data_IF_108720514779
#
_entry.id   IF_108720514779
#
_cell.length_a   1.000
_cell.length_b   1.000
_cell.length_c   1.000
_cell.angle_alpha   90.00
_cell.angle_beta   90.00
_cell.angle_gamma   90.00
#
_symmetry.space_group_name_H-M   'P 1'
#
loop_
_entity.id
_entity.type
_entity.pdbx_description
1 polymer ?
#
# COMPACT_ATOMS: atom_id res chain seq x y z
N UNK A 1 24.56 35.10 -9.68
CA UNK A 1 23.82 36.06 -9.84
C UNK A 1 22.20 35.70 -8.74
N UNK A 2 21.89 34.36 -8.93
CA UNK A 2 20.44 33.60 -7.49
C UNK A 2 21.43 33.83 -6.50
N UNK A 3 22.58 33.54 -5.99
CA UNK A 3 22.95 33.77 -4.51
C UNK A 3 22.43 35.52 -4.22
N UNK A 4 22.70 36.69 -4.78
CA UNK A 4 22.54 37.90 -4.34
C UNK A 4 21.32 37.78 -4.48
N UNK A 5 20.16 37.05 -4.91
CA UNK A 5 18.86 37.20 -4.73
C UNK A 5 18.37 36.53 -3.20
N UNK A 6 18.95 35.44 -3.35
CA UNK A 6 18.61 34.38 -1.71
C UNK A 6 18.91 35.51 -0.53
N UNK A 7 19.70 35.57 -0.64
CA UNK A 7 20.26 36.85 0.44
C UNK A 7 19.55 38.25 0.34
N UNK A 8 19.48 38.91 -0.36
CA UNK A 8 18.31 40.21 0.15
C UNK A 8 17.24 39.15 0.49
N UNK A 9 16.21 38.62 -0.25
CA UNK A 9 15.19 37.77 0.32
C UNK A 9 15.02 37.52 1.90
N UNK A 10 16.53 36.82 2.19
CA UNK A 10 16.57 36.67 3.71
C UNK A 10 16.32 37.78 4.74
N UNK A 11 17.51 38.36 4.06
CA UNK A 11 16.99 39.90 5.13
C UNK A 11 15.88 40.57 5.37
N UNK A 12 15.46 40.58 3.68
CA UNK A 12 13.80 41.22 3.96
C UNK A 12 12.97 40.67 4.78
N UNK A 13 13.36 38.83 4.78
CA UNK A 13 12.10 38.20 5.88
C UNK A 13 12.85 38.40 7.05
N UNK A 14 13.44 38.93 7.52
CA UNK A 14 14.40 39.06 8.96
C UNK A 14 13.78 40.74 9.23
N UNK A 15 14.10 41.71 8.09
CA UNK A 15 13.33 42.47 8.43
C UNK A 15 11.70 43.16 8.83
N UNK A 16 10.98 42.02 8.17
CA UNK A 16 9.78 41.96 8.53
C UNK A 16 9.18 41.57 9.42
N UNK A 17 10.07 39.84 9.85
CA UNK A 17 9.76 39.18 11.60
C UNK A 17 10.14 40.40 12.43
N UNK A 18 11.09 41.49 12.33
CA UNK A 18 11.30 42.30 13.31
C UNK A 18 10.48 43.31 13.55
N UNK A 19 9.91 44.26 12.57
CA UNK A 19 8.93 44.44 12.58
C UNK A 19 7.68 44.37 13.28
N UNK A 20 7.09 43.06 12.85
CA UNK A 20 6.13 42.47 13.10
C UNK A 20 6.29 42.12 14.87
N UNK A 21 7.58 41.92 15.31
CA UNK A 21 7.57 41.91 16.70
C UNK A 21 7.84 42.92 17.17
N UNK A 22 8.26 43.92 16.01
CA UNK A 22 8.35 45.48 17.14
C UNK A 22 7.11 45.41 17.90
N UNK A 23 6.05 46.07 16.48
CA UNK A 23 4.34 46.07 16.46
C UNK A 23 3.72 44.95 17.61
N UNK A 24 3.87 43.77 17.50
CA UNK A 24 3.65 43.10 18.91
C UNK A 24 4.14 43.45 20.38
N UNK A 25 5.03 43.47 20.59
CA UNK A 25 5.70 44.36 22.02
C UNK A 25 5.09 45.59 22.06
N UNK A 26 4.95 46.47 21.03
CA UNK A 26 4.63 47.96 21.17
C UNK A 26 2.91 47.73 21.86
N UNK A 27 1.83 47.10 21.03
CA UNK A 27 0.49 46.63 21.32
C UNK A 27 0.87 46.17 23.26
N UNK A 28 1.35 45.76 23.43
CA UNK A 28 1.39 44.81 24.35
C UNK A 28 2.14 45.48 25.84
N UNK A 29 2.70 46.55 25.04
CA UNK A 29 2.81 47.75 26.37
C UNK A 29 1.83 48.48 26.30
N UNK A 30 1.10 49.23 24.91
CA UNK A 30 0.05 49.88 25.40
C UNK A 30 -0.94 49.52 25.84
N UNK A 31 -1.24 48.17 25.74
CA UNK A 31 -2.29 47.80 26.58
C UNK A 31 -2.08 47.52 28.34
N UNK A 32 -0.53 47.36 28.62
CA UNK A 32 -0.22 47.38 29.63
C UNK A 32 -0.30 48.40 30.66
N UNK A 33 0.07 49.52 29.74
CA UNK A 33 -0.34 50.60 29.96
C UNK A 33 -1.62 51.53 30.49
N UNK A 34 -2.43 51.30 29.45
CA UNK A 34 -3.87 51.52 29.52
C UNK A 34 -4.42 50.82 30.59
N UNK A 35 -4.29 49.51 30.90
CA UNK A 35 -4.49 48.73 31.88
C UNK A 35 -4.02 48.90 33.17
N UNK A 36 -3.03 49.49 33.72
CA UNK A 36 -2.50 50.53 34.70
C UNK A 36 -2.81 51.84 34.79
N UNK A 37 -3.21 52.50 34.07
CA UNK A 37 -4.01 53.87 33.92
C UNK A 37 -5.31 53.88 34.27
N UNK A 38 -5.97 52.60 34.16
CA UNK A 38 -7.30 52.12 34.34
C UNK A 38 -7.52 51.98 35.79
N UNK A 39 -6.70 51.97 36.77
CA UNK A 39 -6.19 50.94 38.12
C UNK A 39 -7.26 49.90 38.07
N UNK A 40 -7.10 49.24 36.89
CA UNK A 40 -7.83 47.86 37.05
C UNK A 40 -6.64 46.80 38.18
N UNK A 41 -6.85 46.61 38.92
CA UNK A 41 -6.72 45.30 39.72
C UNK A 41 -6.64 44.25 39.21
N UNK A 42 -5.89 43.54 38.46
CA UNK A 42 -6.02 42.25 38.19
C UNK A 42 -6.41 41.10 38.74
N UNK A 43 -7.76 41.37 39.16
CA UNK A 43 -8.80 40.04 39.78
C UNK A 43 -8.21 38.53 39.25
N UNK A 44 -7.77 37.83 40.13
CA UNK A 44 -7.23 36.67 39.58
C UNK A 44 -8.45 35.51 39.49
N UNK A 45 -9.77 36.11 40.23
CA UNK A 45 -11.29 34.93 39.81
C UNK A 45 -11.56 35.37 38.48
N UNK A 46 -11.29 36.40 37.85
CA UNK A 46 -11.93 37.32 36.93
C UNK A 46 -10.87 36.05 35.81
N UNK A 47 -9.36 36.49 35.58
CA UNK A 47 -8.54 36.28 34.82
C UNK A 47 -8.48 35.13 34.58
N UNK A 48 -9.02 33.98 36.18
CA UNK A 48 -9.12 32.46 36.30
C UNK A 48 -10.69 32.24 34.84
N UNK A 49 -11.48 33.08 35.52
CA UNK A 49 -12.79 33.06 34.33
C UNK A 49 -12.73 33.25 32.96
N UNK A 50 -12.06 33.69 32.23
CA UNK A 50 -11.41 34.70 31.21
C UNK A 50 -10.40 33.52 30.47
N UNK A 51 -9.58 32.68 31.65
CA UNK A 51 -8.74 31.59 30.93
C UNK A 51 -9.22 30.25 30.36
N UNK A 52 -10.51 30.31 31.38
CA UNK A 52 -11.51 28.70 31.35
C UNK A 52 -12.05 29.16 30.13
N UNK A 53 -12.64 30.02 29.88
CA UNK A 53 -13.79 30.39 28.72
C UNK A 53 -13.29 30.64 27.57
N UNK A 54 -12.21 30.86 27.43
CA UNK A 54 -11.01 30.69 26.45
C UNK A 54 -10.84 29.24 25.95
N UNK A 55 -10.52 28.70 27.13
CA UNK A 55 -10.30 27.34 26.81
C UNK A 55 -11.15 26.28 26.49
N UNK A 56 -12.82 26.94 26.56
CA UNK A 56 -13.21 26.09 26.20
C UNK A 56 -13.69 26.31 24.89
N UNK A 57 -13.55 27.44 24.65
CA UNK A 57 -13.72 27.76 23.35
C UNK A 57 -13.22 27.64 22.12
N UNK A 58 -11.68 27.84 22.49
CA UNK A 58 -10.65 26.87 21.91
C UNK A 58 -10.68 25.06 21.65
N UNK A 59 -11.28 24.72 22.85
CA UNK A 59 -11.27 23.51 22.76
C UNK A 59 -12.13 22.65 21.92
N UNK A 60 -13.19 23.32 21.92
CA UNK A 60 -14.78 23.20 20.59
C UNK A 60 -13.78 23.86 19.64
N UNK A 61 -13.07 24.73 19.28
CA UNK A 61 -13.01 24.67 17.70
C UNK A 61 -11.39 24.03 17.41
N UNK A 62 -10.98 24.09 17.85
CA UNK A 62 -10.09 22.45 17.64
C UNK A 62 -10.21 21.14 17.74
N UNK A 63 -11.58 20.76 18.40
CA UNK A 63 -11.96 19.47 18.32
C UNK A 63 -13.02 19.66 17.12
N UNK A 64 -14.09 20.49 16.22
CA UNK A 64 -14.38 20.47 15.37
C UNK A 64 -13.49 20.67 14.18
N UNK A 65 -11.89 20.97 13.95
CA UNK A 65 -11.04 21.20 13.25
C UNK A 65 -10.42 19.54 13.16
N UNK A 66 -10.55 19.42 14.04
CA UNK A 66 -9.84 17.88 13.84
C UNK A 66 -11.00 16.82 13.49
N UNK A 67 -12.21 16.60 13.85
CA UNK A 67 -13.35 16.06 13.28
C UNK A 67 -13.03 16.36 11.24
N UNK A 68 -12.90 17.35 11.07
CA UNK A 68 -13.15 18.34 9.64
C UNK A 68 -11.95 17.82 8.94
N UNK A 69 -10.66 17.47 9.54
CA UNK A 69 -9.34 16.94 9.14
C UNK A 69 -9.22 15.48 9.03
N UNK A 70 -10.24 14.99 9.86
CA UNK A 70 -10.40 13.22 9.77
C UNK A 70 -11.20 13.25 8.51
N UNK A 71 -11.97 14.22 7.81
CA UNK A 71 -13.36 13.53 7.16
C UNK A 71 -12.71 14.46 5.85
N UNK A 72 -11.40 14.81 5.95
CA UNK A 72 -10.90 15.72 4.65
C UNK A 72 -11.70 16.73 4.47
N UNK A 73 -12.39 17.76 4.88
CA UNK A 73 -12.84 18.86 5.25
C UNK A 73 -12.05 20.29 5.34
N UNK A 74 -12.58 20.92 5.22
CA UNK A 74 -11.78 22.52 5.15
C UNK A 74 -11.48 22.76 6.74
N UNK A 75 -10.52 22.61 7.28
CA UNK A 75 -9.69 22.92 8.31
C UNK A 75 -10.52 24.20 9.21
N UNK A 76 -10.15 25.30 8.74
CA UNK A 76 -10.66 26.77 8.72
C UNK A 76 -12.02 26.88 9.05
N UNK A 77 -12.66 26.64 8.39
CA UNK A 77 -14.30 27.11 8.70
C UNK A 77 -14.55 25.91 9.82
N UNK A 78 -14.27 24.95 9.91
CA UNK A 78 -15.12 24.24 11.08
C UNK A 78 -14.31 24.96 12.15
N UNK A 79 -12.98 25.58 12.69
CA UNK A 79 -12.14 25.92 13.28
C UNK A 79 -13.52 27.40 13.83
N UNK A 80 -13.72 28.09 12.92
CA UNK A 80 -14.35 29.04 13.00
C UNK A 80 -15.86 29.00 13.74
N UNK A 81 -16.46 28.43 12.90
CA UNK A 81 -18.01 27.13 13.43
C UNK A 81 -17.78 27.34 14.82
N UNK A 82 -16.65 25.92 15.33
CA UNK A 82 -16.73 25.50 16.54
C UNK A 82 -16.09 26.86 17.49
N UNK A 83 -15.77 28.02 17.16
CA UNK A 83 -15.55 28.78 18.17
C UNK A 83 -16.77 29.49 18.52
N UNK A 84 -17.83 29.69 17.07
CA UNK A 84 -19.06 30.73 17.39
C UNK A 84 -20.27 30.10 17.57
N UNK A 85 -19.98 28.45 17.91
CA UNK A 85 -21.28 27.34 18.44
C UNK A 85 -20.58 26.78 18.86
N UNK A 86 -19.77 26.60 20.25
CA UNK A 86 -19.10 25.61 21.36
C UNK A 86 -19.78 24.83 21.26
N UNK A 87 -19.23 23.60 21.14
CA UNK A 87 -19.63 22.07 21.70
C UNK A 87 -20.65 21.92 20.92
N UNK A 88 -21.92 22.17 20.51
CA UNK A 88 -22.97 22.11 20.12
C UNK A 88 -22.53 21.52 18.53
N UNK A 89 -21.71 22.74 17.59
CA UNK A 89 -21.06 22.07 16.46
C UNK A 89 -19.98 21.19 15.86
N UNK A 90 -19.31 20.87 17.37
CA UNK A 90 -18.06 19.50 17.24
C UNK A 90 -19.29 18.51 17.33
N UNK A 91 -20.18 18.32 18.44
CA UNK A 91 -21.25 17.20 18.28
C UNK A 91 -21.96 17.02 17.27
N UNK A 92 -22.79 17.92 16.17
CA UNK A 92 -23.26 17.66 15.17
C UNK A 92 -22.73 17.43 14.30
N UNK A 93 -21.34 17.87 14.17
CA UNK A 93 -20.34 17.34 12.68
C UNK A 93 -20.08 15.82 13.10
N UNK A 94 -19.48 15.55 14.09
CA UNK A 94 -19.15 14.37 14.38
C UNK A 94 -19.90 12.88 13.91
N UNK A 95 -21.77 13.45 13.73
CA UNK A 95 -22.89 12.31 13.34
C UNK A 95 -22.92 12.55 12.03
N UNK A 96 -23.41 13.94 11.50
CA UNK A 96 -23.64 14.47 10.50
C UNK A 96 -22.68 14.42 9.21
N UNK A 97 -21.38 14.48 9.40
CA UNK A 97 -20.39 14.17 8.38
C UNK A 97 -19.92 13.31 8.17
N UNK A 98 -20.07 13.33 6.44
CA UNK A 98 -19.81 11.80 6.09
C UNK A 98 -18.28 12.50 5.41
N UNK A 99 -17.38 11.26 5.04
CA UNK A 99 -16.02 11.11 4.98
C UNK A 99 -16.03 11.80 3.11
N UNK A 100 -15.23 12.90 2.83
CA UNK A 100 -15.47 13.31 1.67
C UNK A 100 -14.59 12.40 0.68
N UNK A 101 -15.14 11.77 -0.51
CA UNK A 101 -14.22 10.97 -1.51
C UNK A 101 -14.78 9.72 -1.44
N UNK A 102 -15.34 9.16 -0.32
CA UNK A 102 -15.88 7.60 0.12
C UNK A 102 -16.83 7.30 -1.20
N UNK A 103 -17.66 7.81 -1.30
CA UNK A 103 -18.48 8.08 -2.48
C UNK A 103 -18.08 7.28 -3.71
N UNK A 104 -16.84 8.48 -4.32
CA UNK A 104 -16.62 8.40 -5.22
C UNK A 104 -14.98 7.13 -5.32
N UNK A 105 -14.64 6.88 -4.19
CA UNK A 105 -13.70 5.91 -3.98
C UNK A 105 -14.63 4.35 -4.62
N UNK A 106 -15.86 4.34 -3.60
CA UNK A 106 -16.37 3.45 -3.53
C UNK A 106 -17.24 3.06 -5.17
N UNK A 107 -17.54 4.02 -6.17
CA UNK A 107 -18.08 4.01 -7.02
C UNK A 107 -16.80 3.40 -8.19
N UNK A 108 -15.57 4.17 -8.09
CA UNK A 108 -14.12 3.40 -8.72
C UNK A 108 -14.08 2.18 -8.43
N UNK A 109 -14.32 1.52 -7.04
CA UNK A 109 -13.81 -0.01 -6.84
C UNK A 109 -15.17 -0.57 -7.44
N UNK A 110 -15.80 -0.50 -7.59
CA UNK A 110 -17.33 -0.99 -7.98
C UNK A 110 -17.01 -1.13 -9.94
N UNK A 111 -16.35 0.02 -10.48
CA UNK A 111 -16.50 0.26 -11.87
C UNK A 111 -15.28 -1.15 -11.94
N UNK A 112 -14.25 -1.07 -11.48
CA UNK A 112 -13.06 -1.78 -11.45
C UNK A 112 -13.16 -3.14 -11.46
N UNK A 113 -14.23 -3.52 -10.48
CA UNK A 113 -14.84 -5.12 -10.82
C UNK A 113 -15.50 -5.04 -11.92
N UNK A 114 -16.25 -4.49 -12.49
CA UNK A 114 -17.34 -4.70 -13.39
C UNK A 114 -16.14 -5.08 -14.58
N UNK A 115 -15.36 -3.93 -14.62
CA UNK A 115 -13.92 -3.88 -15.33
C UNK A 115 -13.30 -4.96 -15.75
N UNK A 116 -13.06 -5.85 -14.17
CA UNK A 116 -12.18 -7.24 -14.07
C UNK A 116 -13.25 -8.36 -14.66
N UNK A 117 -14.87 -8.33 -14.37
CA UNK A 117 -15.45 -9.37 -14.90
C UNK A 117 -15.42 -9.54 -16.15
N UNK A 118 -15.72 -7.95 -16.63
CA UNK A 118 -15.54 -7.99 -18.03
C UNK A 118 -14.70 -8.63 -18.96
N UNK A 119 -13.03 -8.73 -18.59
CA UNK A 119 -12.34 -8.94 -19.06
C UNK A 119 -11.43 -10.51 -18.67
N UNK A 120 -12.29 -11.37 -17.63
CA UNK A 120 -12.35 -12.39 -17.60
C UNK A 120 -13.78 -13.30 -18.40
N UNK A 121 -14.88 -12.36 -18.15
CA UNK A 121 -15.71 -12.95 -19.70
C UNK A 121 -15.34 -12.97 -20.48
N UNK A 122 -14.21 -11.92 -21.04
CA UNK A 122 -13.73 -11.98 -22.89
C UNK A 122 -12.74 -12.59 -22.84
N UNK A 123 -11.71 -13.40 -21.59
CA UNK A 123 -10.64 -14.26 -21.54
C UNK A 123 -11.63 -15.50 -21.88
N UNK A 124 -12.38 -16.11 -21.00
CA UNK A 124 -13.24 -17.08 -20.93
C UNK A 124 -13.51 -17.67 -22.64
N UNK A 125 -14.10 -16.22 -22.87
CA UNK A 125 -15.17 -16.47 -24.68
C UNK A 125 -13.95 -16.64 -25.68
N UNK A 126 -13.01 -15.74 -25.60
CA UNK A 126 -11.99 -16.25 -26.35
C UNK A 126 -11.14 -17.64 -26.31
N UNK A 127 -11.13 -18.33 -24.56
CA UNK A 127 -10.38 -19.45 -24.50
C UNK A 127 -11.26 -20.57 -24.87
N UNK A 128 -12.87 -20.52 -24.93
CA UNK A 128 -14.10 -21.25 -25.64
C UNK A 128 -13.71 -21.23 -27.60
N UNK A 129 -13.69 -20.00 -28.01
CA UNK A 129 -13.17 -19.92 -29.57
C UNK A 129 -12.15 -20.49 -30.01
N UNK A 130 -10.78 -20.69 -28.99
CA UNK A 130 -9.88 -20.99 -29.04
C UNK A 130 -10.40 -22.78 -28.32
N UNK A 131 -11.15 -23.75 -29.06
CA UNK A 131 -11.20 -24.68 -28.72
C UNK A 131 -10.14 -25.66 -30.12
N UNK A 132 -9.64 -25.95 -29.37
CA UNK A 132 -8.52 -26.72 -30.15
C UNK A 132 -9.85 -27.67 -31.24
N UNK A 133 -10.09 -27.76 -32.41
CA UNK A 133 -10.21 -29.20 -32.71
C UNK A 133 -9.07 -30.21 -32.30
N UNK A 134 -9.76 -31.29 -31.65
CA UNK A 134 -9.04 -32.79 -31.48
C UNK A 134 -8.37 -32.64 -32.78
N UNK A 135 -7.14 -32.38 -33.17
CA UNK A 135 -6.44 -32.72 -33.98
C UNK A 135 -5.84 -33.97 -34.05
N UNK A 136 -6.27 -35.51 -34.10
CA UNK A 136 -5.27 -36.58 -33.88
C UNK A 136 -4.05 -36.38 -33.71
N UNK A 137 -3.18 -37.27 -33.25
CA UNK A 137 -2.13 -36.75 -32.90
C UNK A 137 -0.92 -37.59 -34.05
N UNK A 138 -0.68 -36.70 -34.93
CA UNK A 138 0.30 -36.79 -36.13
C UNK A 138 1.87 -36.93 -35.34
N UNK A 139 2.36 -37.95 -35.65
CA UNK A 139 3.68 -37.89 -35.11
C UNK A 139 5.06 -37.66 -35.56
N UNK A 140 5.13 -36.25 -35.21
CA UNK A 140 6.32 -35.40 -35.43
C UNK A 140 7.11 -35.45 -34.57
N UNK A 141 8.63 -35.71 -34.45
CA UNK A 141 9.16 -35.60 -34.73
C UNK A 141 10.45 -34.28 -34.04
N UNK A 142 10.47 -34.21 -33.25
CA UNK A 142 11.23 -33.12 -32.36
C UNK A 142 11.18 -33.45 -30.61
N UNK A 143 11.98 -33.90 -29.85
CA UNK A 143 12.30 -34.60 -29.17
C UNK A 143 12.07 -33.84 -27.42
N UNK A 144 11.10 -33.04 -27.68
CA UNK A 144 10.84 -32.03 -26.30
C UNK A 144 9.87 -33.30 -25.26
N UNK A 145 10.66 -33.41 -24.33
CA UNK A 145 10.01 -33.77 -23.11
C UNK A 145 8.66 -33.58 -22.23
N UNK A 146 7.64 -34.53 -22.52
CA UNK A 146 6.84 -34.39 -22.49
C UNK A 146 5.71 -35.26 -20.56
N UNK A 147 5.23 -34.42 -20.51
CA UNK A 147 4.27 -34.68 -19.27
C UNK A 147 4.30 -36.57 -19.20
N UNK A 148 3.40 -36.60 -20.28
CA UNK A 148 3.46 -38.17 -20.08
C UNK A 148 4.51 -39.46 -19.87
N UNK A 149 5.70 -39.08 -20.43
CA UNK A 149 7.28 -39.74 -20.45
C UNK A 149 7.80 -39.48 -18.93
N UNK A 150 7.32 -38.91 -18.11
CA UNK A 150 7.88 -38.32 -16.82
C UNK A 150 6.46 -39.06 -15.61
N UNK A 151 5.18 -39.27 -16.36
CA UNK A 151 4.08 -39.98 -15.38
C UNK A 151 4.61 -41.20 -15.44
N UNK A 152 5.37 -41.95 -17.01
CA UNK A 152 5.51 -43.06 -17.14
C UNK A 152 6.70 -44.11 -16.28
N UNK A 153 7.46 -43.08 -16.07
CA UNK A 153 9.05 -43.43 -15.15
C UNK A 153 8.92 -43.11 -13.77
N UNK A 154 8.03 -42.65 -13.24
CA UNK A 154 7.70 -41.85 -11.88
C UNK A 154 7.76 -43.05 -11.12
N UNK A 155 7.25 -44.36 -11.44
CA UNK A 155 6.86 -45.62 -11.04
C UNK A 155 7.32 -46.33 -11.42
N UNK A 156 7.94 -47.44 -10.65
CA UNK A 156 8.32 -48.79 -11.19
C UNK A 156 7.18 -49.92 -11.35
N UNK A 157 7.38 -50.88 -11.67
CA UNK A 157 6.54 -52.03 -12.13
C UNK A 157 5.85 -52.18 -11.06
N UNK A 158 6.42 -52.17 -9.76
CA UNK A 158 5.78 -52.44 -8.30
C UNK A 158 4.58 -51.21 -7.73
N UNK A 159 4.76 -50.25 -8.58
CA UNK A 159 4.28 -48.89 -8.22
C UNK A 159 4.98 -48.03 -7.03
N UNK A 160 6.06 -48.37 -6.68
CA UNK A 160 6.77 -47.79 -5.95
C UNK A 160 7.52 -46.44 -6.77
N UNK A 161 8.22 -45.42 -6.07
CA UNK A 161 9.07 -44.50 -6.88
C UNK A 161 10.06 -44.86 -7.02
N UNK A 162 10.45 -44.78 -8.57
CA UNK A 162 11.34 -44.95 -9.06
C UNK A 162 12.61 -43.91 -9.11
N UNK A 163 13.65 -44.13 -9.59
CA UNK A 163 15.21 -43.51 -9.28
C UNK A 163 15.82 -44.36 -8.35
N UNK A 164 17.43 -44.04 -8.40
CA UNK A 164 17.83 -42.35 -8.73
C UNK A 164 18.13 -41.67 -10.59
N UNK A 165 17.93 -41.03 -10.72
CA UNK A 165 18.18 -40.14 -12.04
C UNK A 165 19.45 -39.03 -12.16
N UNK A 166 19.98 -38.95 -13.16
CA UNK A 166 20.70 -38.62 -13.69
C UNK A 166 20.23 -37.42 -14.58
N UNK A 167 20.20 -35.93 -14.29
CA UNK A 167 19.77 -34.95 -14.97
C UNK A 167 20.46 -33.67 -15.47
N UNK A 168 20.70 -33.52 -16.58
CA UNK A 168 21.13 -32.08 -17.06
C UNK A 168 21.00 -31.23 -17.34
N UNK A 169 20.62 -29.97 -16.43
CA UNK A 169 19.55 -28.83 -16.88
C UNK A 169 20.49 -27.51 -16.59
N UNK A 170 20.50 -26.93 -17.42
CA UNK A 170 21.12 -25.64 -17.66
C UNK A 170 23.22 -25.67 -17.43
N UNK A 171 23.80 -26.58 -18.02
CA UNK A 171 25.10 -27.62 -17.81
C UNK A 171 24.93 -27.60 -16.88
N UNK A 172 24.44 -28.39 -15.80
CA UNK A 172 24.41 -28.55 -14.25
C UNK A 172 23.56 -30.51 -14.41
N UNK A 173 24.53 -31.07 -13.63
CA UNK A 173 24.00 -32.35 -13.74
C UNK A 173 23.56 -32.41 -12.49
N UNK A 174 22.51 -32.61 -11.71
CA UNK A 174 21.89 -33.05 -11.10
C UNK A 174 21.51 -34.08 -10.47
N UNK A 175 21.54 -35.07 -9.28
CA UNK A 175 21.30 -36.69 -9.35
C UNK A 175 19.93 -36.37 -8.45
N UNK A 176 18.61 -36.74 -8.71
CA UNK A 176 16.94 -36.86 -8.62
C UNK A 176 17.05 -37.98 -7.83
N UNK A 177 16.26 -38.05 -6.29
CA UNK A 177 16.01 -39.09 -5.36
C UNK A 177 14.77 -39.81 -6.51
N UNK A 178 14.04 -38.95 -6.89
CA UNK A 178 12.60 -39.94 -7.36
C UNK A 178 11.58 -38.05 -7.51
N UNK A 179 10.91 -38.86 -8.75
CA UNK A 179 9.95 -37.32 -9.32
C UNK A 179 8.59 -37.60 -8.57
N UNK A 180 8.33 -36.95 -8.20
CA UNK A 180 7.07 -36.17 -6.74
C UNK A 180 6.15 -35.98 -7.86
N UNK A 181 5.97 -34.80 -8.91
CA UNK A 181 4.77 -34.50 -9.95
C UNK A 181 5.17 -34.00 -11.23
N UNK A 182 4.70 -34.76 -12.31
CA UNK A 182 4.55 -34.09 -13.30
C UNK A 182 3.44 -32.86 -14.11
N UNK A 183 3.72 -31.87 -14.26
CA UNK A 183 2.53 -30.86 -14.74
C UNK A 183 3.18 -30.76 -16.50
N UNK A 184 2.00 -30.09 -16.42
CA UNK A 184 2.05 -29.96 -17.70
C UNK A 184 3.16 -28.61 -19.14
N UNK A 185 4.08 -28.20 -17.96
CA UNK A 185 5.43 -27.82 -18.40
C UNK A 185 6.17 -27.65 -17.45
N UNK A 186 6.44 -28.52 -16.78
CA UNK A 186 7.20 -28.67 -15.85
C UNK A 186 6.89 -30.14 -14.78
N UNK A 187 8.87 -30.74 -14.34
CA UNK A 187 8.60 -31.72 -13.30
C UNK A 187 9.34 -31.16 -12.00
N UNK A 188 8.14 -31.99 -11.03
CA UNK A 188 8.74 -31.26 -9.50
C UNK A 188 9.22 -32.99 -9.29
N UNK A 189 10.28 -32.75 -8.59
CA UNK A 189 11.43 -33.83 -8.48
C UNK A 189 12.11 -33.69 -7.10
N UNK A 190 12.50 -34.47 -6.09
CA UNK A 190 13.17 -33.72 -5.05
C UNK A 190 14.47 -34.53 -5.25
N UNK A 191 15.81 -34.08 -4.48
CA UNK A 191 17.21 -33.90 -4.80
C UNK A 191 17.67 -34.13 -3.57
N UNK A 192 18.54 -34.59 -3.58
CA UNK A 192 19.56 -34.98 -1.99
C UNK A 192 20.38 -33.67 -2.29
N UNK A 193 20.82 -33.02 -1.08
CA UNK A 193 21.42 -31.79 -0.82
C UNK A 193 22.86 -32.30 -0.80
N UNK A 194 23.88 -31.20 -0.66
CA UNK A 194 25.10 -31.50 0.24
C UNK A 194 25.48 -31.94 1.64
N UNK A 195 24.21 -31.14 2.13
CA UNK A 195 24.09 -32.19 3.83
C UNK A 195 23.07 -33.25 3.76
N UNK A 196 22.98 -33.39 3.02
CA UNK A 196 22.13 -35.13 2.83
C UNK A 196 20.22 -34.80 2.93
N UNK A 197 20.25 -33.69 3.18
CA UNK A 197 18.41 -33.45 3.01
C UNK A 197 17.71 -33.37 1.86
N UNK A 198 16.86 -33.98 1.33
CA UNK A 198 15.73 -34.02 0.55
C UNK A 198 15.16 -32.66 0.40
N UNK A 199 15.51 -32.00 -0.62
CA UNK A 199 14.53 -31.00 -1.06
C UNK A 199 14.32 -30.69 -2.71
N UNK A 200 12.79 -30.29 -2.60
CA UNK A 200 11.95 -30.39 -3.91
C UNK A 200 12.61 -29.10 -4.87
N UNK A 201 12.61 -29.12 -6.04
CA UNK A 201 12.88 -29.12 -7.34
C UNK A 201 12.01 -28.93 -8.26
N UNK A 202 11.78 -27.57 -9.21
CA UNK A 202 11.18 -27.86 -10.32
C UNK A 202 11.63 -27.17 -11.55
N UNK A 203 11.74 -27.96 -12.27
CA UNK A 203 12.62 -28.35 -13.70
C UNK A 203 11.46 -28.13 -14.71
N UNK A 204 11.68 -26.85 -15.43
CA UNK A 204 10.61 -26.74 -16.28
C UNK A 204 11.57 -27.68 -17.96
N UNK A 205 10.36 -28.25 -18.34
CA UNK A 205 10.69 -29.17 -19.55
C UNK A 205 11.54 -28.59 -20.74
N UNK A 206 11.36 -27.35 -21.08
CA UNK A 206 12.15 -26.99 -21.89
C UNK A 206 13.80 -26.20 -21.81
N UNK A 207 13.94 -26.99 -20.70
CA UNK A 207 15.34 -26.54 -19.77
C UNK A 207 16.25 -27.83 -19.69
N UNK A 208 15.80 -29.12 -19.81
CA UNK A 208 16.48 -30.38 -19.76
C UNK A 208 16.91 -30.80 -20.90
N UNK A 209 18.32 -30.98 -20.84
CA UNK A 209 18.88 -31.44 -21.82
C UNK A 209 19.53 -32.63 -21.55
N UNK A 210 19.29 -33.48 -21.05
CA UNK A 210 19.78 -35.02 -20.46
C UNK A 210 18.49 -35.56 -19.57
N UNK A 211 18.04 -36.59 -19.39
CA UNK A 211 17.60 -37.69 -18.37
C UNK A 211 17.83 -38.67 -18.60
N UNK A 212 18.72 -39.46 -17.69
CA UNK A 212 19.05 -41.16 -17.83
C UNK A 212 19.35 -41.37 -15.97
N UNK A 213 19.32 -43.24 -16.07
CA UNK A 213 19.26 -43.77 -15.26
C UNK A 213 20.78 -43.00 -14.81
N UNK A 214 20.81 -43.13 -12.97
CA UNK A 214 21.93 -42.45 -12.63
C UNK A 214 23.25 -43.89 -12.29
N UNK A 215 23.99 -43.93 -12.68
CA UNK A 215 25.19 -45.35 -12.32
C UNK A 215 25.54 -45.25 -10.39
#
# INVERSE_FOLDING_TARGET
>A
MEENAIEQWIEQGKLLLRQAWQKIVDITMWFAKETEKAELDADPGVAMVLALGLTFLLGSACWAASIAQARRHSIWLHFTLGLLLPWVYPLVILFAMDIKGEKEMLAKLEADKRAQEEREAERQRNIAMLKPQEEEPKPDASGGWKRSYFEQIARDRDGKPAGPWDVKFNGVVLRIVRIVEAQDQLVVVEQLDDRGQTSRLRIPYAKIEAWQDAE
#
